data_IF_045896835642
#
_entry.id   IF_045896835642
#
_cell.length_a   1.000
_cell.length_b   1.000
_cell.length_c   1.000
_cell.angle_alpha   90.00
_cell.angle_beta   90.00
_cell.angle_gamma   90.00
#
_symmetry.space_group_name_H-M   'P 1'
#
loop_
_entity.id
_entity.type
_entity.pdbx_description
1 polymer ?
#
# COMPACT_ATOMS: atom_id res chain seq x y z
N UNK A 1 -9.58 -17.33 0.76
CA UNK A 1 -8.04 -16.77 1.00
C UNK A 1 -7.30 -17.96 1.22
N UNK A 2 -6.29 -18.69 1.10
CA UNK A 2 -5.60 -19.63 1.06
C UNK A 2 -3.92 -18.86 1.10
N UNK A 3 -3.50 -20.00 2.19
CA UNK A 3 -2.05 -19.81 2.33
C UNK A 3 -0.99 -20.35 1.60
N UNK A 4 -0.45 -20.05 0.40
CA UNK A 4 0.53 -21.17 0.16
C UNK A 4 1.99 -21.29 0.41
N UNK A 5 2.26 -20.31 1.43
CA UNK A 5 3.98 -20.01 1.81
C UNK A 5 3.85 -19.11 2.75
N UNK A 6 5.39 -19.51 3.33
CA UNK A 6 5.48 -18.17 4.28
C UNK A 6 6.87 -18.15 4.18
N UNK A 7 7.31 -17.34 4.21
CA UNK A 7 8.74 -16.98 4.35
C UNK A 7 9.68 -15.89 5.51
N UNK A 8 10.49 -15.96 6.11
CA UNK A 8 11.16 -14.66 6.72
C UNK A 8 10.83 -15.17 8.16
N UNK A 9 11.22 -14.33 9.10
CA UNK A 9 11.29 -14.14 10.75
C UNK A 9 10.36 -13.35 11.47
N UNK A 10 9.90 -14.32 12.29
CA UNK A 10 8.78 -13.11 12.99
C UNK A 10 9.24 -11.80 13.40
N UNK A 11 10.64 -11.93 14.04
CA UNK A 11 11.37 -10.70 14.71
C UNK A 11 12.04 -10.25 13.90
N UNK A 12 11.38 -10.01 12.57
CA UNK A 12 12.17 -9.10 11.94
C UNK A 12 11.24 -8.33 10.61
N UNK A 13 10.99 -9.89 9.57
CA UNK A 13 9.62 -9.35 8.48
C UNK A 13 9.52 -10.89 8.05
N UNK A 14 8.28 -11.44 7.86
CA UNK A 14 7.68 -12.45 7.38
C UNK A 14 6.34 -12.12 6.33
N UNK A 15 6.68 -12.94 5.15
CA UNK A 15 6.25 -12.52 3.58
C UNK A 15 5.19 -13.50 3.83
N UNK A 16 3.94 -13.77 3.51
CA UNK A 16 3.12 -14.56 3.21
C UNK A 16 2.39 -14.50 1.10
N UNK A 17 2.72 -15.85 0.85
CA UNK A 17 2.35 -15.63 -0.82
C UNK A 17 0.74 -16.57 -0.38
N UNK A 18 -0.14 -15.68 -0.76
CA UNK A 18 -1.56 -15.70 -1.00
C UNK A 18 -2.28 -15.85 -1.64
N UNK A 19 -3.52 -17.16 -2.27
CA UNK A 19 -3.94 -17.06 -3.13
C UNK A 19 -5.35 -16.67 -2.40
N UNK A 20 -6.38 -15.44 -3.53
CA UNK A 20 -7.14 -14.94 -2.85
C UNK A 20 -8.77 -15.30 -3.27
N UNK A 21 -8.07 -15.83 -4.49
CA UNK A 21 -9.19 -16.52 -5.75
C UNK A 21 -8.94 -17.79 -6.18
N UNK A 22 -10.20 -18.99 -6.61
CA UNK A 22 -9.52 -20.29 -7.63
C UNK A 22 -9.02 -19.36 -8.63
N UNK A 23 -8.18 -20.51 -9.47
CA UNK A 23 -7.92 -20.09 -10.46
C UNK A 23 -8.94 -21.11 -11.55
N UNK A 24 -9.29 -20.38 -12.48
CA UNK A 24 -10.45 -21.22 -13.06
C UNK A 24 -9.50 -21.73 -14.14
N UNK A 25 -10.11 -23.44 -14.40
CA UNK A 25 -8.81 -24.03 -15.52
C UNK A 25 -9.56 -23.72 -16.40
N UNK A 26 -9.27 -22.78 -17.31
CA UNK A 26 -9.79 -22.49 -18.32
C UNK A 26 -7.94 -22.32 -18.74
N UNK A 27 -7.68 -23.10 -19.66
CA UNK A 27 -6.32 -23.75 -20.52
C UNK A 27 -5.37 -22.73 -21.21
N UNK A 28 -6.23 -21.33 -21.26
CA UNK A 28 -6.12 -19.90 -21.43
C UNK A 28 -5.48 -18.89 -21.21
N UNK A 29 -5.56 -18.97 -19.93
CA UNK A 29 -5.19 -17.70 -19.73
C UNK A 29 -4.21 -17.58 -18.39
N UNK A 30 -3.24 -17.55 -18.58
CA UNK A 30 -2.40 -17.02 -17.48
C UNK A 30 -2.34 -16.71 -16.25
N UNK A 31 -4.13 -16.32 -16.02
CA UNK A 31 -4.08 -15.48 -14.86
C UNK A 31 -3.59 -16.11 -13.20
N UNK A 32 -2.97 -15.13 -12.62
CA UNK A 32 -2.43 -15.86 -10.98
C UNK A 32 -3.25 -14.89 -9.86
N UNK A 33 -4.23 -15.36 -9.55
CA UNK A 33 -4.67 -14.62 -8.40
C UNK A 33 -3.83 -15.13 -6.97
N UNK A 34 -2.64 -14.67 -6.98
CA UNK A 34 -1.06 -14.62 -6.17
C UNK A 34 -1.63 -13.60 -5.79
N UNK A 35 -1.19 -13.19 -4.40
CA UNK A 35 -0.64 -12.03 -3.95
C UNK A 35 0.30 -12.01 -3.04
N UNK A 36 1.01 -11.09 -2.53
CA UNK A 36 2.32 -11.42 -1.09
C UNK A 36 1.27 -9.89 -0.57
N UNK A 37 1.51 -10.57 0.96
CA UNK A 37 1.36 -9.93 2.09
C UNK A 37 2.39 -10.31 2.92
N UNK A 38 3.06 -9.02 4.45
CA UNK A 38 3.89 -9.00 4.91
C UNK A 38 3.47 -8.28 5.81
N UNK A 39 3.93 -8.81 7.27
CA UNK A 39 4.45 -8.17 8.54
C UNK A 39 5.27 -8.16 8.95
N UNK A 40 6.10 -7.06 9.60
CA UNK A 40 7.32 -6.36 9.64
C UNK A 40 7.68 -6.05 11.02
N UNK A 41 8.46 -6.42 11.91
CA UNK A 41 8.69 -5.52 13.49
C UNK A 41 10.21 -4.40 13.03
N UNK A 42 10.17 -3.38 13.56
CA UNK A 42 11.80 -3.20 13.10
C UNK A 42 12.51 -3.05 15.15
N UNK A 43 13.21 -3.89 14.60
CA UNK A 43 14.63 -3.63 15.51
C UNK A 43 15.05 -2.32 15.58
N UNK A 44 15.62 -2.08 16.50
CA UNK A 44 15.20 -2.79 17.91
C UNK A 44 14.17 -2.62 19.07
N UNK A 45 13.36 -2.26 18.35
CA UNK A 45 11.27 -1.71 18.41
C UNK A 45 10.61 -2.90 18.48
N UNK A 46 10.57 -3.55 19.90
CA UNK A 46 9.99 -4.22 19.99
C UNK A 46 8.15 -4.22 19.06
N UNK A 47 7.49 -5.54 18.96
CA UNK A 47 6.26 -5.75 18.43
C UNK A 47 5.01 -4.42 18.93
N UNK A 48 5.56 -4.68 20.35
CA UNK A 48 4.26 -3.60 21.36
C UNK A 48 4.46 -2.37 20.83
N UNK A 49 5.86 -1.92 19.91
CA UNK A 49 6.11 -0.64 20.01
C UNK A 49 6.15 -0.16 18.61
N UNK A 50 5.49 -0.86 17.53
CA UNK A 50 5.80 -0.56 16.53
C UNK A 50 5.55 -1.99 15.19
N UNK A 51 4.50 -1.85 14.47
CA UNK A 51 4.33 -3.17 14.56
C UNK A 51 3.67 -2.62 12.77
N UNK A 52 4.25 -3.47 11.48
CA UNK A 52 4.05 -2.83 9.96
C UNK A 52 3.16 -3.83 9.36
N UNK A 53 2.25 -3.75 8.91
CA UNK A 53 1.73 -4.67 8.04
C UNK A 53 1.69 -4.38 6.36
N UNK A 54 2.52 -4.49 5.74
CA UNK A 54 2.70 -4.14 4.04
C UNK A 54 1.36 -4.97 3.12
N UNK A 55 0.71 -4.70 2.52
CA UNK A 55 -0.69 -5.24 2.22
C UNK A 55 -0.34 -4.99 0.85
N UNK A 56 -1.08 -5.64 -0.31
CA UNK A 56 -1.27 -5.45 -1.77
C UNK A 56 -2.78 -5.52 -2.16
N UNK A 57 -2.94 -4.19 -3.01
CA UNK A 57 -3.87 -3.68 -3.69
C UNK A 57 -4.94 -4.39 -4.78
N UNK A 58 -3.63 -5.33 -5.61
CA UNK A 58 -3.72 -6.33 -7.04
C UNK A 58 -3.13 -6.96 -7.33
N UNK A 59 -3.65 -8.00 -7.67
CA UNK A 59 -2.68 -9.04 -8.59
C UNK A 59 -1.93 -8.79 -9.43
N UNK A 60 -0.44 -8.08 -9.16
CA UNK A 60 0.50 -7.69 -9.98
C UNK A 60 0.11 -6.51 -10.38
N UNK A 61 0.73 -5.80 -11.16
CA UNK A 61 0.67 -4.15 -11.39
C UNK A 61 0.89 -4.15 -12.81
N UNK A 62 0.00 -3.18 -13.37
CA UNK A 62 -0.24 -2.50 -14.31
C UNK A 62 0.57 -1.58 -15.07
N UNK A 63 1.59 -1.00 -13.90
CA UNK A 63 2.67 0.15 -13.83
C UNK A 63 3.92 -0.34 -15.13
N UNK A 64 4.56 -1.75 -14.08
CA UNK A 64 5.59 -2.63 -15.00
C UNK A 64 6.98 -1.12 -14.93
N UNK A 65 7.07 -0.56 -13.62
CA UNK A 65 8.09 -0.57 -13.26
C UNK A 65 9.07 -0.78 -13.01
N UNK A 66 10.73 -0.59 -13.91
CA UNK A 66 11.44 -1.40 -13.74
C UNK A 66 12.54 -2.24 -12.60
N UNK A 67 12.23 -1.36 -11.36
CA UNK A 67 12.85 -2.10 -10.08
C UNK A 67 12.08 -2.92 -9.84
N UNK A 68 10.61 -3.00 -9.94
CA UNK A 68 9.42 -3.65 -9.28
C UNK A 68 9.36 -5.47 -9.38
N UNK A 69 9.39 -5.53 -8.71
CA UNK A 69 8.83 -7.41 -8.84
C UNK A 69 8.01 -7.78 -9.20
N UNK A 70 6.93 -6.66 -8.27
CA UNK A 70 5.43 -7.20 -8.99
C UNK A 70 4.97 -6.48 -10.24
N UNK A 71 5.58 -5.87 -11.18
CA UNK A 71 5.59 -5.34 -12.79
C UNK A 71 5.54 -6.98 -13.54
N UNK A 72 4.67 -6.93 -14.25
CA UNK A 72 4.64 -7.92 -15.48
C UNK A 72 2.84 -8.19 -16.12
N UNK A 73 2.82 -9.26 -14.74
CA UNK A 73 1.59 -10.19 -14.39
C UNK A 73 0.18 -9.25 -13.71
N UNK A 74 -0.17 -8.06 -14.92
CA UNK A 74 -1.43 -7.25 -14.27
C UNK A 74 -2.77 -8.85 -14.43
N UNK A 75 -3.33 -9.19 -13.50
CA UNK A 75 -4.60 -9.77 -13.45
C UNK A 75 -5.47 -9.31 -12.46
N UNK A 76 -6.41 -8.21 -12.06
CA UNK A 76 -6.59 -7.25 -11.51
C UNK A 76 -6.82 -6.65 -10.68
N UNK A 77 -7.99 -6.11 -10.17
CA UNK A 77 -8.11 -5.51 -8.87
C UNK A 77 -8.37 -6.03 -7.88
N UNK A 78 -7.52 -6.21 -6.57
CA UNK A 78 -8.38 -6.74 -5.11
C UNK A 78 -9.55 -5.80 -4.37
N UNK A 79 -10.54 -6.67 -4.58
CA UNK A 79 -11.51 -6.22 -3.63
C UNK A 79 -11.53 -5.50 -2.06
N UNK A 80 -12.72 -4.99 -1.70
CA UNK A 80 -11.88 -4.54 -0.13
C UNK A 80 -12.20 -5.02 0.45
N UNK A 81 -13.01 -6.33 0.58
CA UNK A 81 -13.31 -7.34 1.50
C UNK A 81 -11.46 -8.42 1.34
N UNK A 82 -11.06 -8.29 0.04
CA UNK A 82 -9.80 -9.00 -0.53
C UNK A 82 -8.31 -8.48 0.34
N UNK A 83 -8.19 -7.43 0.32
CA UNK A 83 -7.82 -6.55 0.77
C UNK A 83 -7.52 -6.59 2.57
N UNK A 84 -8.74 -6.34 3.13
CA UNK A 84 -9.14 -6.37 4.72
C UNK A 84 -8.72 -8.21 5.00
N UNK A 85 -8.79 -9.22 4.02
CA UNK A 85 -8.93 -10.20 4.40
C UNK A 85 -7.18 -10.65 4.97
N UNK A 86 -6.19 -9.70 4.18
CA UNK A 86 -4.66 -9.69 4.44
C UNK A 86 -4.79 -9.66 5.48
N UNK A 87 -4.99 -7.92 5.79
CA UNK A 87 -4.82 -7.05 7.39
C UNK A 87 -5.78 -8.05 8.32
N UNK A 88 -6.85 -8.50 8.34
CA UNK A 88 -7.01 -9.71 9.06
C UNK A 88 -6.47 -10.74 9.66
N UNK A 89 -5.72 -11.32 8.38
CA UNK A 89 -5.23 -12.72 8.39
C UNK A 89 -3.85 -12.51 9.50
N UNK A 90 -3.14 -11.37 9.25
CA UNK A 90 -2.05 -10.80 9.74
C UNK A 90 -2.22 -10.26 11.69
N UNK A 91 -3.20 -9.91 11.28
CA UNK A 91 -3.71 -9.08 13.02
C UNK A 91 -4.06 -10.70 13.36
N UNK A 92 -5.01 -11.27 13.32
CA UNK A 92 -5.36 -12.83 13.71
C UNK A 92 -4.26 -13.67 14.19
N UNK A 93 -3.38 -13.88 13.23
CA UNK A 93 -1.96 -14.63 13.61
C UNK A 93 -1.66 -14.14 14.99
N UNK A 94 -1.51 -13.01 15.16
CA UNK A 94 -0.50 -12.28 16.48
C UNK A 94 -1.48 -12.37 17.24
N UNK A 95 -2.49 -12.20 16.94
CA UNK A 95 -3.81 -11.71 18.10
C UNK A 95 -5.45 -12.17 17.86
N UNK A 96 -4.88 -13.46 18.04
CA UNK A 96 -6.70 -14.50 18.18
C UNK A 96 -7.65 -13.58 18.22
N UNK A 97 -7.35 -12.35 19.13
CA UNK A 97 -9.00 -12.01 19.23
C UNK A 97 -9.14 -11.07 18.15
N UNK A 98 -8.19 -10.65 17.24
CA UNK A 98 -8.16 -9.55 16.34
C UNK A 98 -8.25 -8.15 16.73
N UNK A 99 -7.16 -8.04 18.38
CA UNK A 99 -6.95 -6.36 18.49
C UNK A 99 -5.38 -6.46 18.51
N UNK A 100 -4.96 -5.77 17.73
CA UNK A 100 -3.79 -5.46 17.71
C UNK A 100 -2.68 -4.85 19.04
N UNK A 101 -2.39 -5.54 20.24
CA UNK A 101 -1.81 -4.52 21.12
C UNK A 101 -0.34 -3.87 20.89
N UNK A 102 -0.15 -2.92 20.13
CA UNK A 102 0.96 -2.39 19.13
C UNK A 102 0.51 -0.69 19.95
N UNK A 103 1.74 0.32 20.13
CA UNK A 103 1.47 1.64 20.08
C UNK A 103 1.26 2.09 18.80
N UNK A 104 2.08 1.91 17.34
CA UNK A 104 2.04 2.28 16.37
C UNK A 104 1.96 0.83 15.84
N UNK A 105 0.93 1.03 15.40
CA UNK A 105 0.12 -0.02 14.40
C UNK A 105 0.04 0.39 12.97
N UNK A 106 0.79 0.15 11.85
CA UNK A 106 0.97 0.80 11.07
C UNK A 106 0.68 -0.25 9.39
N UNK A 107 -0.26 -0.01 8.26
CA UNK A 107 -0.71 -0.26 7.86
C UNK A 107 -0.19 0.58 6.05
N UNK A 108 0.86 -0.28 5.57
CA UNK A 108 1.12 0.19 3.95
C UNK A 108 0.61 -0.79 2.81
N UNK A 109 0.14 0.29 2.06
CA UNK A 109 -0.36 -0.13 0.83
C UNK A 109 0.59 0.57 -0.61
N UNK A 110 1.93 -0.97 -0.22
CA UNK A 110 2.82 -0.58 -1.34
C UNK A 110 3.79 -2.14 -1.34
N UNK A 111 2.75 -3.20 -1.55
CA UNK A 111 3.73 -4.08 -1.78
C UNK A 111 3.18 -4.36 -3.09
N UNK A 112 2.01 -5.29 -3.61
CA UNK A 112 1.65 -5.42 -5.01
C UNK A 112 0.73 -4.71 -5.60
N UNK A 113 0.39 -3.89 -6.83
CA UNK A 113 0.05 -2.95 -7.21
C UNK A 113 0.29 -1.68 -6.94
N UNK A 114 -0.83 -0.89 -8.11
CA UNK A 114 -0.48 0.89 -7.66
C UNK A 114 -2.12 1.27 -6.71
N UNK A 115 -1.85 1.36 -5.74
CA UNK A 115 -3.31 1.69 -4.88
C UNK A 115 -4.12 2.64 -5.57
N UNK A 116 -3.47 4.31 -6.32
CA UNK A 116 -4.01 4.91 -6.90
C UNK A 116 -5.45 4.67 -8.35
N UNK A 117 -4.67 2.95 -8.60
CA UNK A 117 -5.68 2.52 -9.51
C UNK A 117 -6.70 1.86 -8.91
N UNK A 118 -6.69 1.37 -7.74
CA UNK A 118 -7.44 0.92 -6.86
C UNK A 118 -8.73 1.26 -6.24
N UNK A 119 -9.47 2.11 -6.24
CA UNK A 119 -10.79 2.65 -5.31
C UNK A 119 -11.01 1.74 -4.60
N UNK A 120 -10.77 0.60 -4.25
CA UNK A 120 -11.43 -0.53 -3.01
C UNK A 120 -10.36 -0.05 -2.09
N UNK A 121 -9.29 0.15 -2.18
CA UNK A 121 -7.86 0.79 -1.34
C UNK A 121 -8.57 2.11 -0.08
N UNK A 122 -9.72 2.74 -0.63
CA UNK A 122 -9.97 3.80 0.04
C UNK A 122 -11.09 3.43 0.63
N UNK A 123 -12.13 2.56 0.39
CA UNK A 123 -13.36 2.26 1.28
C UNK A 123 -12.49 1.08 1.60
N UNK A 124 -11.10 0.88 1.89
CA UNK A 124 -10.46 -0.30 2.98
C UNK A 124 -10.29 1.27 4.25
N UNK A 125 -10.07 1.94 3.54
CA UNK A 125 -9.07 2.99 4.18
C UNK A 125 -10.55 3.62 5.16
N UNK A 126 -11.53 3.71 4.56
CA UNK A 126 -13.09 3.97 5.49
C UNK A 126 -13.32 3.52 6.24
N UNK A 127 -13.10 2.16 6.77
CA UNK A 127 -13.43 1.15 6.88
C UNK A 127 -12.52 0.92 7.99
N UNK A 128 -11.31 0.66 8.40
CA UNK A 128 -10.14 0.48 9.20
C UNK A 128 -10.55 0.95 10.61
N UNK A 129 -10.98 2.91 10.86
CA UNK A 129 -11.02 3.14 12.02
C UNK A 129 -12.11 2.56 12.66
N UNK A 130 -13.51 1.95 12.18
CA UNK A 130 -14.42 1.26 12.42
C UNK A 130 -13.61 -0.30 13.58
N UNK A 131 -12.71 -0.76 12.80
CA UNK A 131 -12.28 -2.27 13.05
C UNK A 131 -11.24 -1.65 14.10
N UNK A 132 -10.49 -0.80 14.08
CA UNK A 132 -8.85 -0.75 15.13
C UNK A 132 -9.24 0.60 15.73
N UNK A 133 -8.27 0.07 17.19
CA UNK A 133 -7.98 1.81 17.20
C UNK A 133 -7.63 2.69 16.77
N UNK A 134 -8.22 3.63 16.61
CA UNK A 134 -7.34 4.99 15.85
C UNK A 134 -6.43 5.39 16.71
N UNK A 135 -6.12 5.05 18.20
CA UNK A 135 -4.81 6.09 18.31
C UNK A 135 -3.84 5.39 18.35
N UNK A 136 -3.78 4.19 17.59
CA UNK A 136 -2.29 3.16 17.07
C UNK A 136 -2.60 3.37 15.80
N UNK A 137 -3.53 3.70 15.27
CA UNK A 137 -3.84 3.33 13.67
C UNK A 137 -2.90 4.24 12.80
N UNK A 138 -1.75 4.01 11.74
CA UNK A 138 -1.60 4.44 11.39
C UNK A 138 -1.24 4.04 9.62
N UNK A 139 -1.69 4.94 8.67
CA UNK A 139 -1.91 4.51 7.57
C UNK A 139 -0.38 5.29 6.22
N UNK A 140 -0.37 4.50 5.42
CA UNK A 140 0.89 4.74 4.39
C UNK A 140 0.04 4.61 3.06
N UNK A 141 0.07 5.65 2.05
CA UNK A 141 -0.33 4.72 0.45
C UNK A 141 1.16 5.30 -0.19
N UNK A 142 1.27 4.51 -0.80
CA UNK A 142 2.79 5.05 -2.13
C UNK A 142 1.83 4.31 -3.01
N UNK A 143 2.27 6.07 -3.96
CA UNK A 143 1.85 5.98 -5.48
C UNK A 143 2.84 6.28 -6.26
N UNK A 144 2.71 5.73 -7.38
CA UNK A 144 3.91 6.51 -8.69
C UNK A 144 2.71 8.23 -9.40
N UNK A 145 1.63 7.91 -9.08
CA UNK A 145 0.98 8.90 -9.14
C UNK A 145 0.11 8.58 -10.87
N UNK A 146 -0.23 7.26 -11.31
CA UNK A 146 -0.41 7.39 -13.19
C UNK A 146 -1.27 8.20 -13.23
N UNK A 147 -1.40 8.98 -14.45
CA UNK A 147 -1.91 10.59 -14.97
C UNK A 147 -3.63 9.62 -15.36
N UNK A 148 -4.61 9.15 -14.65
CA UNK A 148 -5.68 8.65 -15.16
C UNK A 148 -6.72 9.13 -14.52
N UNK A 149 -8.32 8.99 -14.94
CA UNK A 149 -9.42 9.86 -14.17
C UNK A 149 -9.59 8.84 -13.00
N UNK A 150 -9.22 7.85 -13.05
CA UNK A 150 -8.79 6.66 -11.95
C UNK A 150 -8.63 7.15 -10.57
N UNK A 151 -7.10 7.69 -11.27
CA UNK A 151 -6.31 8.34 -10.31
C UNK A 151 -6.02 9.13 -9.49
N UNK A 152 -6.88 10.45 -10.60
CA UNK A 152 -7.23 11.55 -9.87
C UNK A 152 -7.91 11.90 -8.88
N UNK A 153 -9.27 10.79 -9.58
CA UNK A 153 -10.50 11.13 -8.49
C UNK A 153 -10.13 10.06 -6.88
N UNK A 154 -9.40 9.17 -7.11
CA UNK A 154 -8.58 8.54 -5.62
C UNK A 154 -7.71 9.71 -5.06
N UNK A 155 -6.86 10.17 -5.62
CA UNK A 155 -6.72 11.64 -4.64
C UNK A 155 -7.47 12.31 -4.11
N UNK A 156 -8.21 12.86 -4.91
CA UNK A 156 -9.26 14.03 -4.35
C UNK A 156 -10.51 13.38 -3.53
N UNK A 157 -10.02 11.75 -3.26
CA UNK A 157 -11.06 10.92 -2.05
C UNK A 157 -10.41 10.78 -1.02
N UNK A 158 -9.01 10.41 -1.19
CA UNK A 158 -7.83 10.47 -0.31
C UNK A 158 -7.70 11.59 0.60
N UNK A 159 -7.75 12.77 -0.12
CA UNK A 159 -7.83 14.38 1.22
C UNK A 159 -9.08 13.97 1.75
N UNK A 160 -9.73 13.63 1.24
CA UNK A 160 -11.41 13.97 2.24
C UNK A 160 -11.48 12.87 3.24
N UNK A 161 -10.56 11.71 3.01
CA UNK A 161 -10.78 10.23 3.68
C UNK A 161 -9.88 10.80 5.21
N UNK A 162 -8.65 11.41 4.61
CA UNK A 162 -7.46 11.24 5.66
C UNK A 162 -7.88 12.40 6.55
N UNK A 163 -8.57 13.99 6.18
CA UNK A 163 -9.30 14.61 6.68
C UNK A 163 -9.96 14.39 7.27
N UNK A 164 -10.86 13.26 7.87
CA UNK A 164 -11.90 12.81 8.25
C UNK A 164 -11.26 12.21 9.10
N UNK A 165 -10.65 11.13 9.13
CA UNK A 165 -10.27 9.87 9.45
C UNK A 165 -9.20 10.07 10.52
N UNK A 166 -7.93 10.63 9.74
CA UNK A 166 -6.61 10.25 10.00
C UNK A 166 -5.45 11.50 10.27
N UNK A 167 -6.17 12.49 11.21
CA UNK A 167 -5.73 13.71 11.84
C UNK A 167 -4.19 13.16 12.63
N UNK A 168 -3.72 14.39 13.19
CA UNK A 168 -2.73 14.25 14.38
C UNK A 168 -1.04 12.75 13.45
N UNK A 169 -0.98 13.32 12.28
CA UNK A 169 -0.27 12.83 11.85
C UNK A 169 0.07 11.07 11.82
N UNK A 170 -1.35 10.76 11.01
CA UNK A 170 -1.41 9.17 11.50
C UNK A 170 -1.68 8.93 9.66
N UNK A 171 -1.61 9.35 9.02
CA UNK A 171 -1.51 9.34 7.68
C UNK A 171 -0.22 9.66 6.78
N UNK A 172 0.34 8.71 6.11
CA UNK A 172 1.78 8.96 5.43
C UNK A 172 1.57 8.71 4.19
N UNK A 173 1.31 9.70 2.80
CA UNK A 173 1.93 9.99 1.65
C UNK A 173 2.97 9.97 1.12
N UNK A 174 3.01 8.86 0.40
CA UNK A 174 4.39 8.89 -0.40
C UNK A 174 4.21 8.78 -1.82
N UNK A 175 5.31 9.39 -2.65
CA UNK A 175 5.01 9.64 -4.37
C UNK A 175 6.30 8.60 -4.45
N UNK A 176 6.27 7.37 -5.30
CA UNK A 176 7.42 6.95 -5.71
C UNK A 176 8.14 7.38 -7.16
N UNK A 177 9.10 8.10 -6.89
CA UNK A 177 9.81 9.39 -7.84
C UNK A 177 11.08 8.46 -8.49
N UNK A 178 11.97 7.74 -7.50
CA UNK A 178 13.04 7.17 -8.19
C UNK A 178 14.07 7.89 -8.69
N UNK A 179 13.80 8.87 -9.17
CA UNK A 179 14.54 9.62 -10.04
C UNK A 179 13.87 11.23 -9.45
N UNK A 180 14.91 12.17 -10.03
CA UNK A 180 14.78 13.97 -10.32
C UNK A 180 14.80 14.25 -11.90
N UNK A 181 15.44 13.61 -12.83
CA UNK A 181 15.49 13.44 -14.18
C UNK A 181 14.46 12.52 -14.51
N UNK A 182 13.12 13.61 -15.67
CA UNK A 182 12.17 13.32 -16.12
C UNK A 182 12.44 12.31 -16.86
N UNK A 183 13.24 12.49 -18.08
CA UNK A 183 13.45 11.12 -18.74
C UNK A 183 13.78 10.14 -18.28
N UNK A 184 14.66 10.35 -17.30
CA UNK A 184 14.90 8.94 -16.43
C UNK A 184 13.79 8.11 -15.89
N UNK A 185 12.61 8.78 -15.11
CA UNK A 185 11.73 8.77 -14.74
C UNK A 185 11.10 8.15 -15.70
N UNK A 186 10.88 8.61 -17.22
CA UNK A 186 9.15 7.86 -17.87
C UNK A 186 10.30 6.20 -17.90
N UNK A 187 11.54 6.19 -17.93
CA UNK A 187 12.53 5.00 -18.42
C UNK A 187 11.90 3.60 -17.45
N UNK A 188 12.02 4.06 -15.86
CA UNK A 188 11.86 3.83 -14.73
C UNK A 188 10.42 3.87 -14.62
N UNK A 189 9.53 4.32 -15.18
CA UNK A 189 8.32 4.17 -14.44
C UNK A 189 7.20 4.12 -16.22
N UNK A 190 7.17 3.09 -16.38
CA UNK A 190 7.00 3.41 -18.34
C UNK A 190 5.10 3.89 -18.08
N UNK A 191 4.92 4.72 -17.65
CA UNK A 191 3.24 4.88 -18.00
C UNK A 191 3.12 6.69 -17.72
N UNK A 192 1.93 6.96 -18.16
CA UNK A 192 2.00 8.64 -17.88
C UNK A 192 1.49 8.41 -16.64
N UNK A 193 2.09 9.47 -16.45
CA UNK A 193 2.14 9.77 -14.37
C UNK A 193 2.06 11.30 -14.40
N UNK A 194 1.68 11.60 -13.37
CA UNK A 194 1.75 13.37 -12.79
C UNK A 194 3.44 13.66 -12.61
N UNK A 195 3.33 14.77 -13.14
CA UNK A 195 4.42 15.77 -13.56
C UNK A 195 4.86 15.83 -11.91
N UNK A 196 6.30 16.06 -11.47
CA UNK A 196 7.08 17.17 -10.27
C UNK A 196 5.86 18.12 -10.24
N UNK A 197 5.56 19.31 -10.93
CA UNK A 197 4.94 20.14 -10.62
C UNK A 197 3.15 19.80 -10.03
N UNK A 198 2.94 18.97 -10.60
CA UNK A 198 1.53 18.35 -10.07
C UNK A 198 1.57 17.42 -8.81
N UNK A 199 2.61 16.53 -8.78
CA UNK A 199 2.76 16.26 -7.63
C UNK A 199 2.98 16.96 -6.18
N UNK A 200 4.07 18.27 -6.69
CA UNK A 200 3.64 19.44 -5.39
C UNK A 200 2.76 20.31 -5.25
N UNK A 201 2.06 20.44 -6.38
CA UNK A 201 0.79 21.09 -6.12
C UNK A 201 -0.40 20.43 -5.23
N UNK A 202 -0.53 19.17 -5.43
CA UNK A 202 -1.15 18.16 -4.82
C UNK A 202 -0.62 18.27 -3.29
N UNK A 203 1.00 18.03 -3.09
CA UNK A 203 1.00 18.18 -1.90
C UNK A 203 1.47 19.30 -0.99
N UNK A 204 1.19 20.10 -1.69
CA UNK A 204 0.69 21.56 -0.76
C UNK A 204 -0.39 21.56 -0.33
N UNK A 205 -1.38 21.01 -1.34
CA UNK A 205 -3.11 20.49 -0.65
C UNK A 205 -3.44 19.82 0.18
N UNK A 206 -2.23 18.58 0.08
CA UNK A 206 -2.52 17.37 1.13
C UNK A 206 -1.88 17.55 2.04
N UNK A 207 -1.26 18.45 2.30
CA UNK A 207 -0.28 18.74 3.67
C UNK A 207 -0.73 19.97 4.81
N UNK A 208 -1.35 19.98 5.74
CA UNK A 208 -2.04 20.74 6.63
C UNK A 208 -1.40 20.42 7.90
N UNK A 209 -0.18 20.93 7.82
CA UNK A 209 0.25 21.09 9.28
C UNK A 209 -0.46 21.65 10.77
N UNK A 210 -1.31 22.15 10.63
CA UNK A 210 -2.23 22.84 11.59
C UNK A 210 -3.01 21.17 12.12
N UNK A 211 -3.03 20.30 11.13
CA UNK A 211 -4.03 19.19 11.73
C UNK A 211 -2.62 18.07 12.02
N UNK A 212 -1.57 18.82 12.28
CA UNK A 212 -0.35 17.47 12.50
C UNK A 212 0.22 16.64 11.62
N UNK A 213 -0.34 17.36 10.47
CA UNK A 213 0.05 16.17 9.19
C UNK A 213 1.62 16.26 8.90
N UNK A 214 1.95 14.89 8.73
CA UNK A 214 3.24 14.91 8.05
C UNK A 214 3.48 14.90 7.00
N UNK A 215 4.91 15.65 6.30
CA UNK A 215 5.30 16.37 5.53
C UNK A 215 5.42 14.85 4.26
N UNK A 216 4.92 15.09 2.90
CA UNK A 216 4.66 13.89 1.81
C UNK A 216 6.66 13.50 1.40
N UNK A 217 6.26 12.25 1.72
CA UNK A 217 7.31 11.58 1.38
C UNK A 217 7.80 11.60 0.14
N UNK A 218 8.91 11.93 -0.85
CA UNK A 218 9.42 11.22 -1.86
C UNK A 218 10.23 9.75 -2.02
N UNK A 219 10.35 8.94 -2.50
CA UNK A 219 10.21 7.82 -2.36
C UNK A 219 11.60 7.57 -3.79
N UNK A 220 12.90 7.12 -3.29
CA UNK A 220 13.99 7.11 -4.01
C UNK A 220 14.16 5.24 -4.19
N UNK A 221 14.53 4.55 -5.10
CA UNK A 221 14.75 3.15 -5.34
C UNK A 221 16.54 3.39 -5.48
N UNK A 222 17.65 3.00 -4.41
CA UNK A 222 19.00 3.62 -5.31
C UNK A 222 19.24 3.07 -6.26
N UNK A 223 19.29 3.33 -7.74
CA UNK A 223 19.51 2.62 -9.23
C UNK A 223 20.54 2.13 -9.50
N UNK A 224 22.20 2.27 -8.15
CA UNK A 224 23.20 1.62 -8.36
C UNK A 224 23.24 0.64 -7.38
N UNK A 225 23.52 -0.65 -7.43
CA UNK A 225 24.86 -1.65 -6.70
C UNK A 225 25.25 -2.16 -7.74
#
# INVERSE_FOLDING_TARGET
MKILAEYGRDDLAKVYVVQLREQQVTEKTGQRYLIECVESVQPPLPLEKKWVLIVSSMFGCPVRCKMCDAGGDFSGCLTTEEILSQIDYLVRRRFPEGKPRTSKFKIQFARMGEPSLNPAVLDVLEELPRRYDTSMLHISVSSVAPDTGTSRMFFDRLLRIKQRYYTQGRFQLQFSLHTTNTMKRDELIPVKKWSFEEIATYGKRFYQPENGDKKITLNFAPIQG
#
